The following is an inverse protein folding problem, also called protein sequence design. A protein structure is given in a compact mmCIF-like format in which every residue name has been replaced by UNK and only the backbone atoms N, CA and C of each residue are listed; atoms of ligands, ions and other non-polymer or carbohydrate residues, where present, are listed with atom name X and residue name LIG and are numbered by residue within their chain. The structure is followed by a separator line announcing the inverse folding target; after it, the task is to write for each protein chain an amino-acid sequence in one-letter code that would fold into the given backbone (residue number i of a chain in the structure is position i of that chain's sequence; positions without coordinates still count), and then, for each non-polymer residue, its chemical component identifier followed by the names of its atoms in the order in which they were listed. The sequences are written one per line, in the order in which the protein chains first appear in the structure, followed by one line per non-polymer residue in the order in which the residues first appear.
data_IF_510643445165
#
_entry.id   IF_510643445165
#
_cell.length_a   1.000
_cell.length_b   1.000
_cell.length_c   1.000
_cell.angle_alpha   90.00
_cell.angle_beta   90.00
_cell.angle_gamma   90.00
#
_symmetry.space_group_name_H-M   'P 1'
#
loop_
_entity.id
_entity.type
_entity.pdbx_description
1 polymer ?
#
# COMPACT_ATOMS: atom_id res chain seq x y z
N UNK A 1 -9.49 10.56 23.58
CA UNK A 1 -10.49 9.76 23.17
C UNK A 1 -10.57 9.47 21.72
N UNK A 2 -10.54 8.36 21.23
CA UNK A 2 -10.79 7.38 19.69
C UNK A 2 -11.57 8.54 18.93
N UNK A 3 -11.22 8.56 17.91
CA UNK A 3 -12.72 8.90 16.80
C UNK A 3 -12.40 7.67 16.21
N UNK A 4 -12.38 6.74 16.54
CA UNK A 4 -12.49 5.19 15.70
C UNK A 4 -14.45 5.81 15.38
N UNK A 5 -14.93 5.38 14.41
CA UNK A 5 -16.36 5.53 13.94
C UNK A 5 -16.49 3.76 13.34
N UNK A 6 -17.25 3.19 14.48
CA UNK A 6 -17.84 1.82 14.16
C UNK A 6 -18.48 1.69 12.91
N UNK A 7 -18.17 1.18 11.95
CA UNK A 7 -19.33 0.43 10.66
C UNK A 7 -20.03 1.08 11.09
N UNK A 8 -20.76 0.56 11.94
CA UNK A 8 -22.37 1.04 11.73
C UNK A 8 -23.20 2.40 12.13
N UNK A 9 -21.29 2.94 12.89
CA UNK A 9 -21.90 4.20 13.15
C UNK A 9 -21.60 5.34 11.86
N UNK A 10 -20.29 5.00 10.97
CA UNK A 10 -20.51 5.35 9.44
C UNK A 10 -21.97 5.23 9.04
N UNK A 11 -22.75 4.32 8.60
CA UNK A 11 -24.00 4.03 8.15
C UNK A 11 -25.38 5.18 9.30
N UNK A 12 -24.66 5.54 10.55
CA UNK A 12 -25.75 6.38 10.82
C UNK A 12 -25.50 7.92 10.43
N UNK A 13 -23.99 8.65 10.69
CA UNK A 13 -23.24 9.71 10.12
C UNK A 13 -23.59 9.26 8.36
N UNK A 14 -24.03 10.78 7.92
CA UNK A 14 -24.11 11.21 6.25
C UNK A 14 -22.55 11.31 5.70
N UNK A 15 -22.05 9.97 4.72
CA UNK A 15 -21.24 9.89 4.14
C UNK A 15 -20.87 11.18 2.92
N UNK A 16 -22.33 11.80 2.42
CA UNK A 16 -21.91 12.90 2.04
C UNK A 16 -21.45 13.91 2.39
N UNK A 17 -21.77 14.58 3.58
CA UNK A 17 -21.56 15.25 5.05
C UNK A 17 -19.90 15.23 4.93
N UNK A 18 -19.64 14.29 5.31
CA UNK A 18 -17.65 14.07 5.57
C UNK A 18 -17.28 14.51 4.13
N UNK A 19 -17.62 13.52 3.29
CA UNK A 19 -17.03 13.92 2.21
C UNK A 19 -17.23 14.99 1.55
N UNK A 20 -18.08 16.30 1.75
CA UNK A 20 -18.12 17.74 1.34
C UNK A 20 -17.38 18.57 2.22
N UNK A 21 -17.37 17.89 3.46
CA UNK A 21 -16.04 19.23 4.73
C UNK A 21 -14.66 18.92 4.65
N UNK A 22 -14.48 17.67 3.82
CA UNK A 22 -13.17 17.42 3.52
C UNK A 22 -11.85 18.08 2.86
N UNK A 23 -11.16 18.31 3.21
CA UNK A 23 -10.14 19.19 2.54
C UNK A 23 -9.46 17.99 1.35
N UNK A 24 -8.85 16.81 1.64
CA UNK A 24 -8.47 16.06 0.64
C UNK A 24 -8.90 14.16 0.98
N UNK A 25 -8.52 13.65 -0.26
CA UNK A 25 -8.85 12.43 0.05
C UNK A 25 -7.99 11.22 -0.17
N UNK A 26 -7.36 10.37 0.85
CA UNK A 26 -6.64 9.25 0.34
C UNK A 26 -7.31 7.94 -0.19
N UNK A 27 -7.37 7.55 -0.78
CA UNK A 27 -7.87 5.96 -1.58
C UNK A 27 -6.30 4.84 -1.36
N UNK A 28 -7.45 3.66 -1.07
CA UNK A 28 -6.74 2.18 -1.37
C UNK A 28 -6.98 1.88 -3.10
N UNK A 29 -6.31 1.23 -3.43
CA UNK A 29 -7.03 1.09 -4.70
C UNK A 29 -7.17 -0.75 -4.94
N UNK A 30 -6.81 -1.62 -4.20
CA UNK A 30 -7.29 -2.82 -4.69
C UNK A 30 -8.39 -3.45 -3.92
N UNK A 31 -9.47 -3.90 -4.29
CA UNK A 31 -10.60 -3.83 -3.10
C UNK A 31 -11.38 -2.69 -2.90
N UNK A 32 -11.08 -1.14 -3.04
CA UNK A 32 -11.38 -0.19 -3.16
C UNK A 32 -11.95 0.81 -3.99
N UNK A 33 -10.93 1.08 -4.80
CA UNK A 33 -10.81 1.58 -6.37
C UNK A 33 -11.13 0.41 -7.20
N UNK A 34 -10.97 -0.23 -7.38
CA UNK A 34 -10.40 -1.51 -8.51
C UNK A 34 -10.27 -2.64 -7.57
N UNK A 35 -10.83 -3.65 -8.80
CA UNK A 35 -11.04 -5.39 -8.47
C UNK A 35 -10.15 -5.73 -9.41
N UNK A 36 -8.80 -6.61 -9.17
CA UNK A 36 -8.11 -7.30 -10.05
C UNK A 36 -7.38 -6.48 -10.92
N UNK A 37 -7.22 -5.01 -10.82
CA UNK A 37 -6.89 -3.93 -11.30
C UNK A 37 -7.76 -3.14 -12.13
N UNK A 38 -8.65 -3.88 -12.33
CA UNK A 38 -9.77 -3.37 -13.50
C UNK A 38 -10.71 -1.85 -12.16
N UNK A 39 -10.37 -0.98 -12.91
CA UNK A 39 -10.99 0.30 -11.90
C UNK A 39 -12.87 0.27 -12.14
N UNK A 40 -13.29 0.59 -10.52
CA UNK A 40 -14.55 0.51 -10.76
C UNK A 40 -15.40 1.57 -11.42
N UNK A 41 -16.36 1.47 -12.52
CA UNK A 41 -16.90 2.75 -12.77
C UNK A 41 -17.31 3.94 -11.97
N UNK A 42 -18.19 3.51 -10.58
CA UNK A 42 -18.61 4.34 -10.15
C UNK A 42 -17.33 4.86 -8.92
N UNK A 43 -16.19 4.66 -8.80
CA UNK A 43 -14.80 4.66 -8.23
C UNK A 43 -14.41 5.80 -8.96
N UNK A 44 -14.10 4.96 -10.26
CA UNK A 44 -13.38 6.42 -11.42
C UNK A 44 -14.67 7.25 -11.43
N UNK A 45 -15.82 7.27 -11.13
CA UNK A 45 -16.73 8.95 -11.21
C UNK A 45 -16.06 9.45 -10.29
N UNK A 46 -16.36 8.95 -8.49
CA UNK A 46 -15.56 9.69 -7.42
C UNK A 46 -14.02 10.52 -7.33
N UNK A 47 -12.74 9.84 -7.73
CA UNK A 47 -11.71 9.61 -8.64
C UNK A 47 -11.75 11.60 -9.39
N UNK A 48 -12.83 11.45 -10.60
CA UNK A 48 -12.59 11.91 -11.59
C UNK A 48 -13.45 13.54 -10.97
N UNK A 49 -14.05 13.33 -10.19
CA UNK A 49 -14.90 14.77 -9.33
C UNK A 49 -14.05 15.08 -7.95
N UNK A 50 -12.34 14.62 -7.59
CA UNK A 50 -11.69 15.03 -6.96
C UNK A 50 -10.59 14.79 -6.89
N UNK A 51 -10.11 14.53 -8.22
CA UNK A 51 -8.84 14.21 -8.35
C UNK A 51 -7.33 15.54 -8.19
N UNK A 52 -8.47 16.85 -8.15
CA UNK A 52 -7.17 17.79 -7.69
C UNK A 52 -6.61 17.60 -5.83
N UNK A 53 -7.28 17.03 -5.44
CA UNK A 53 -7.35 16.54 -3.86
C UNK A 53 -7.01 15.54 -3.35
N UNK A 54 -6.78 14.91 -3.87
CA UNK A 54 -6.68 13.25 -3.74
C UNK A 54 -5.27 12.37 -3.93
N UNK A 55 -5.01 11.62 -3.41
CA UNK A 55 -3.95 10.61 -3.65
C UNK A 55 -4.27 9.43 -3.50
N UNK A 56 -3.48 8.01 -4.55
CA UNK A 56 -3.93 6.92 -3.97
C UNK A 56 -2.87 6.53 -3.19
N UNK A 57 -3.02 5.34 -2.33
CA UNK A 57 -2.21 4.84 -1.51
C UNK A 57 -2.38 3.51 -0.79
N UNK A 58 -1.53 2.42 -1.61
CA UNK A 58 -1.81 1.61 -1.73
C UNK A 58 -0.26 0.47 -1.39
N UNK A 59 -1.05 -0.43 -0.53
CA UNK A 59 -0.40 -1.88 -0.45
C UNK A 59 0.12 -2.12 -1.55
N UNK A 60 -0.15 -2.00 -2.77
CA UNK A 60 0.85 -2.99 -3.81
C UNK A 60 2.51 -2.37 -4.17
N UNK A 61 2.29 -3.69 -4.15
CA UNK A 61 4.24 -3.96 -4.21
C UNK A 61 4.76 -4.13 -5.45
N UNK A 62 4.05 -4.29 -6.70
CA UNK A 62 4.08 -5.34 -8.05
C UNK A 62 4.55 -4.14 -9.49
N UNK A 63 2.95 -3.26 -9.15
CA UNK A 63 3.32 -2.41 -10.04
C UNK A 63 3.98 -0.98 -9.83
N UNK A 64 4.00 -0.02 -10.45
CA UNK A 64 5.07 1.15 -11.21
C UNK A 64 4.20 2.43 -11.40
N UNK A 65 4.56 3.66 -10.79
CA UNK A 65 2.88 4.97 -10.66
C UNK A 65 2.82 4.92 -12.26
N UNK A 66 3.47 4.84 -13.26
CA UNK A 66 3.16 5.01 -14.60
C UNK A 66 2.37 3.85 -15.19
N UNK A 67 2.56 2.94 -14.59
CA UNK A 67 1.81 1.58 -14.79
C UNK A 67 0.04 1.72 -14.55
N UNK A 68 0.14 2.08 -13.06
CA UNK A 68 -0.90 2.60 -12.30
C UNK A 68 -1.75 4.21 -13.06
N UNK A 69 -1.16 4.55 -13.85
CA UNK A 69 -1.52 6.10 -15.22
C UNK A 69 -1.95 5.80 -15.99
N UNK A 70 -1.27 4.59 -16.34
CA UNK A 70 -2.14 3.77 -17.39
C UNK A 70 -3.55 3.61 -17.70
N UNK A 71 -4.05 3.23 -15.97
CA UNK A 71 -4.88 2.59 -16.22
C UNK A 71 -6.12 3.21 -15.73
N UNK A 72 -5.38 4.67 -15.20
CA UNK A 72 -6.40 5.74 -14.53
C UNK A 72 -6.83 6.87 -16.16
N UNK A 73 -5.73 6.64 -16.88
CA UNK A 73 -6.10 7.84 -18.14
C UNK A 73 -7.00 6.77 -18.91
N UNK A 74 -6.96 5.61 -19.19
CA UNK A 74 -8.33 5.17 -19.87
C UNK A 74 -9.77 5.56 -19.15
N UNK A 75 -9.61 6.00 -18.04
CA UNK A 75 -10.78 6.59 -17.57
C UNK A 75 -10.78 8.00 -17.46
N UNK A 76 -9.48 8.76 -17.98
CA UNK A 76 -9.92 10.24 -18.33
C UNK A 76 -9.65 11.03 -16.51
N UNK A 77 -8.97 10.04 -15.91
CA UNK A 77 -8.61 10.58 -14.50
C UNK A 77 -7.02 10.72 -14.52
N UNK A 78 -6.60 12.61 -14.44
CA UNK A 78 -4.99 13.06 -14.76
C UNK A 78 -4.76 12.80 -13.15
N UNK A 79 -4.03 12.12 -12.87
CA UNK A 79 -3.26 12.03 -11.54
C UNK A 79 -1.42 12.12 -11.86
N UNK A 80 -0.79 13.24 -11.22
CA UNK A 80 0.77 13.09 -11.00
C UNK A 80 0.85 11.76 -10.34
N UNK A 81 2.27 11.35 -10.77
CA UNK A 81 2.86 10.26 -10.33
C UNK A 81 3.14 10.22 -8.99
N UNK A 82 3.36 11.58 -8.78
CA UNK A 82 3.83 12.03 -7.10
C UNK A 82 2.39 11.70 -6.00
N UNK A 83 1.41 11.53 -7.04
CA UNK A 83 -0.35 11.30 -5.98
C UNK A 83 -0.08 9.86 -5.65
N UNK A 84 0.52 9.04 -6.56
CA UNK A 84 0.26 7.67 -6.29
C UNK A 84 1.09 7.03 -5.55
N UNK A 85 1.17 6.74 -3.84
CA UNK A 85 1.71 6.37 -3.40
C UNK A 85 1.70 4.76 -3.60
N UNK A 86 2.61 3.97 -3.50
CA UNK A 86 2.67 2.61 -3.68
C UNK A 86 3.74 2.19 -2.43
N UNK A 87 3.24 1.26 -2.08
CA UNK A 87 4.42 0.63 -1.19
C UNK A 87 5.33 -0.10 -1.21
N UNK A 88 5.48 -0.93 -2.24
CA UNK A 88 6.72 -0.91 -3.11
C UNK A 88 7.44 -0.25 -3.76
N UNK A 89 7.27 0.72 -3.89
CA UNK A 89 8.12 2.26 -4.07
C UNK A 89 9.02 2.56 -3.10
N UNK A 90 7.97 3.20 -2.04
CA UNK A 90 8.73 3.38 -0.72
C UNK A 90 9.52 2.65 0.06
N UNK A 91 9.38 1.38 -0.15
CA UNK A 91 10.26 0.40 0.12
C UNK A 91 11.85 0.34 -0.19
N UNK A 92 11.61 0.40 -1.59
CA UNK A 92 13.10 1.20 -2.70
C UNK A 92 13.24 2.41 -2.51
N UNK A 93 12.61 3.30 -2.09
CA UNK A 93 12.82 4.49 -1.52
C UNK A 93 13.69 4.40 -0.08
N UNK A 94 12.98 3.53 0.60
CA UNK A 94 13.63 3.44 2.42
C UNK A 94 14.95 2.98 2.17
N UNK A 95 15.30 1.80 1.66
CA UNK A 95 16.63 1.33 1.34
C UNK A 95 17.77 2.13 0.38
N UNK A 96 17.43 3.16 0.12
CA UNK A 96 17.97 4.19 -0.56
C UNK A 96 18.32 5.27 0.24
N UNK A 97 17.38 5.68 0.81
CA UNK A 97 17.70 7.00 2.09
C UNK A 97 18.04 6.18 3.04
N UNK A 98 18.00 5.19 3.58
CA UNK A 98 19.27 5.03 4.18
C UNK A 98 20.73 4.24 3.73
N UNK A 99 20.71 4.52 2.72
CA UNK A 99 22.16 4.41 1.76
C UNK A 99 22.68 2.75 1.51
N UNK A 100 21.78 1.89 1.54
CA UNK A 100 21.52 0.84 1.25
C UNK A 100 22.07 0.34 -0.06
N UNK A 101 22.84 -0.51 -0.89
CA UNK A 101 23.78 -0.27 -2.22
C UNK A 101 23.14 -1.87 -2.82
N UNK A 102 23.22 -3.06 -1.48
CA UNK A 102 23.01 -4.29 -2.23
C UNK A 102 21.90 -4.42 -1.38
N UNK A 103 20.80 -4.88 -2.68
CA UNK A 103 19.78 -5.76 -1.82
C UNK A 103 19.40 -6.75 -2.60
N UNK A 104 18.99 -7.83 -1.71
CA UNK A 104 18.27 -9.14 -1.94
C UNK A 104 16.75 -8.58 -2.17
N UNK A 105 15.60 -8.54 -3.40
CA UNK A 105 14.71 -8.20 -3.57
C UNK A 105 13.65 -9.43 -3.94
N UNK A 106 12.81 -9.68 -2.82
CA UNK A 106 11.58 -10.71 -3.35
C UNK A 106 10.31 -10.17 -3.86
N UNK A 107 10.46 -9.64 -4.91
CA UNK A 107 9.32 -8.98 -6.09
C UNK A 107 9.40 -8.86 -6.92
N UNK A 108 8.06 -8.38 -8.17
CA UNK A 108 7.96 -8.52 -8.99
C UNK A 108 9.48 -8.23 -9.80
N UNK A 109 9.12 -8.17 -11.45
CA UNK A 109 10.47 -7.74 -12.01
C UNK A 109 10.89 -6.11 -12.53
N UNK A 110 9.43 -5.63 -12.42
CA UNK A 110 9.58 -4.23 -12.45
C UNK A 110 9.91 -3.55 -11.23
N UNK A 111 9.71 -4.31 -10.11
CA UNK A 111 10.15 -3.59 -8.93
C UNK A 111 11.77 -3.69 -8.91
N UNK A 112 12.45 -5.05 -9.15
CA UNK A 112 13.85 -4.99 -9.03
C UNK A 112 14.57 -4.05 -10.20
N UNK A 113 14.01 -4.09 -11.50
CA UNK A 113 14.33 -3.07 -12.34
C UNK A 113 14.03 -1.68 -11.95
N UNK A 114 12.94 -1.20 -11.14
CA UNK A 114 13.38 0.17 -10.31
C UNK A 114 14.03 0.54 -9.33
N UNK A 115 14.53 -0.62 -8.53
CA UNK A 115 15.68 -0.81 -7.75
C UNK A 115 16.97 -0.31 -8.46
N UNK A 116 17.73 -1.20 -9.01
CA UNK A 116 18.43 -0.76 -9.73
C UNK A 116 18.84 0.38 -10.78
N UNK A 117 17.37 0.67 -11.06
CA UNK A 117 17.68 2.57 -11.91
C UNK A 117 17.55 3.74 -10.59
N UNK A 118 17.20 2.99 -9.18
CA UNK A 118 17.37 4.04 -8.20
C UNK A 118 18.47 3.87 -7.72
N UNK A 119 20.00 2.86 -8.51
CA UNK A 119 21.71 2.93 -7.76
C UNK A 119 21.14 2.20 -7.04
N UNK A 120 20.33 1.08 -6.62
CA UNK A 120 20.47 -0.44 -5.63
C UNK A 120 21.11 -1.52 -6.55
N UNK A 121 22.03 -1.76 -6.35
CA UNK A 121 22.66 -3.17 -6.83
C UNK A 121 21.46 -4.61 -6.88
N UNK A 122 20.92 -5.41 -7.13
CA UNK A 122 20.17 -6.17 -6.96
C UNK A 122 21.16 -7.54 -6.89
N UNK A 123 21.31 -8.27 -5.63
CA UNK A 123 21.82 -9.30 -5.44
C UNK A 123 20.96 -10.44 -4.72
N UNK A 124 21.85 -11.69 -4.99
CA UNK A 124 21.18 -12.84 -4.30
C UNK A 124 21.59 -13.65 -2.82
N UNK A 125 22.50 -12.84 -2.70
CA UNK A 125 23.23 -13.11 -1.48
C UNK A 125 24.23 -11.94 -0.86
N UNK A 126 24.70 -12.37 0.65
CA UNK A 126 25.15 -11.44 1.03
C UNK A 126 25.21 -9.63 0.94
N UNK A 127 23.59 -9.61 0.63
CA UNK A 127 22.20 -8.37 0.80
C UNK A 127 22.85 -7.61 2.00
N UNK A 128 22.92 -6.23 2.07
CA UNK A 128 22.63 -5.19 3.25
C UNK A 128 21.31 -5.00 3.82
N UNK A 129 20.60 -5.60 2.89
CA UNK A 129 19.31 -5.58 3.36
C UNK A 129 18.20 -6.91 2.17
N UNK A 130 17.08 -7.22 3.04
CA UNK A 130 16.43 -8.13 2.14
C UNK A 130 14.65 -6.98 2.09
N UNK A 131 14.58 -7.11 0.94
CA UNK A 131 13.12 -5.87 0.75
C UNK A 131 12.12 -6.94 0.08
N UNK A 132 10.99 -7.19 0.90
CA UNK A 132 10.03 -8.37 0.71
C UNK A 132 8.82 -7.20 0.02
N UNK A 133 8.69 -8.37 -1.36
CA UNK A 133 7.44 -7.33 -2.07
C UNK A 133 6.37 -8.54 -2.10
N UNK A 134 5.43 -8.41 -3.08
CA UNK A 134 4.58 -9.85 -3.34
C UNK A 134 5.62 -10.15 -4.92
N UNK A 135 5.85 -11.40 -4.91
CA UNK A 135 6.61 -12.39 -5.85
C UNK A 135 5.88 -13.80 -6.28
N UNK A 136 4.29 -13.56 -7.09
CA UNK A 136 4.03 -14.74 -7.48
C UNK A 136 4.96 -15.72 -8.08
N UNK A 137 5.55 -15.52 -8.56
CA UNK A 137 7.08 -16.34 -9.08
C UNK A 137 8.22 -16.75 -7.50
N UNK A 138 8.20 -16.87 -6.59
CA UNK A 138 8.99 -16.70 -5.08
C UNK A 138 9.36 -18.19 -5.16
N UNK A 139 10.30 -18.79 -5.12
CA UNK A 139 10.56 -20.07 -4.84
C UNK A 139 11.61 -20.23 -3.42
N UNK A 140 11.13 -21.96 -3.36
CA UNK A 140 11.61 -22.00 -1.70
C UNK A 140 13.24 -21.57 -1.30
N UNK A 141 13.92 -21.88 -2.45
CA UNK A 141 15.60 -21.15 -2.54
C UNK A 141 15.52 -19.87 -2.61
N UNK A 142 14.52 -19.24 -3.10
CA UNK A 142 14.95 -17.58 -2.46
C UNK A 142 14.40 -17.22 -1.10
N UNK A 143 13.13 -18.06 -0.37
CA UNK A 143 13.32 -17.96 0.90
C UNK A 143 14.23 -17.83 1.83
N UNK A 144 15.15 -19.02 1.10
CA UNK A 144 16.25 -19.70 2.37
C UNK A 144 17.56 -18.46 2.38
N UNK A 145 17.59 -18.05 0.75
CA UNK A 145 18.95 -16.95 0.64
C UNK A 145 18.56 -16.04 1.58
N UNK A 146 17.18 -15.52 1.59
CA UNK A 146 16.45 -14.22 2.21
C UNK A 146 17.22 -14.80 3.82
N UNK A 147 16.44 -15.64 4.33
CA UNK A 147 16.79 -16.13 5.61
C UNK A 147 17.98 -16.24 5.84
N UNK A 148 18.75 -16.57 5.20
CA UNK A 148 20.55 -16.45 5.25
C UNK A 148 21.24 -15.58 5.37
N UNK A 149 20.53 -14.11 4.37
CA UNK A 149 20.97 -13.17 4.21
C UNK A 149 20.33 -12.27 5.90
N UNK A 150 19.45 -12.25 6.43
CA UNK A 150 18.84 -11.54 7.50
C UNK A 150 19.25 -12.20 8.71
N UNK A 151 19.69 -14.01 8.36
CA UNK A 151 20.68 -14.12 9.86
C UNK A 151 21.96 -13.62 10.03
N UNK A 152 22.89 -13.40 8.43
CA UNK A 152 23.89 -12.53 8.66
C UNK A 152 23.85 -11.15 8.98
N UNK A 153 22.94 -10.46 9.59
CA UNK A 153 22.83 -8.76 10.02
C UNK A 153 22.45 -8.09 8.87
N UNK A 154 21.99 -8.99 7.88
CA UNK A 154 20.77 -8.23 6.67
C UNK A 154 19.71 -7.11 7.00
N UNK A 155 19.61 -5.84 7.12
CA UNK A 155 17.87 -5.24 7.53
C UNK A 155 16.80 -5.98 6.64
N UNK A 156 15.66 -5.46 7.20
CA UNK A 156 14.32 -6.64 6.77
C UNK A 156 13.49 -4.97 6.46
N UNK A 157 13.24 -5.15 5.08
CA UNK A 157 12.13 -4.12 5.10
C UNK A 157 11.02 -4.88 3.87
N UNK A 158 10.05 -4.27 5.00
CA UNK A 158 8.49 -5.43 4.31
C UNK A 158 7.50 -4.34 3.48
N UNK A 159 7.31 -4.31 2.20
CA UNK A 159 6.25 -3.49 1.79
C UNK A 159 5.31 -3.02 2.04
N UNK A 160 4.50 -4.54 2.61
CA UNK A 160 3.23 -4.29 3.40
C UNK A 160 3.51 -5.91 4.16
N UNK A 161 2.20 -5.68 4.62
CA UNK A 161 2.05 -6.80 5.89
C UNK A 161 0.91 -7.63 6.19
N UNK A 162 0.56 -7.27 5.01
CA UNK A 162 -1.17 -7.97 4.52
C UNK A 162 -0.61 -9.57 4.21
N UNK A 163 -1.50 -10.40 5.08
CA UNK A 163 -0.92 -11.57 4.88
C UNK A 163 -1.08 -12.41 3.24
N UNK A 164 -3.10 -11.72 3.11
CA UNK A 164 -3.39 -12.36 1.62
C UNK A 164 -4.63 -11.26 1.44
N UNK A 165 -5.26 -11.74 0.31
CA UNK A 165 -6.60 -10.84 -0.50
C UNK A 165 -7.46 -11.66 -1.33
N UNK A 166 -8.69 -11.41 -1.16
CA UNK A 166 -9.63 -12.14 -1.63
C UNK A 166 -9.32 -11.79 -3.49
N UNK A 167 -9.05 -12.76 -4.34
CA UNK A 167 -9.11 -12.68 -5.73
C UNK A 167 -10.72 -13.28 -6.13
N UNK A 168 -10.57 -13.10 -7.91
CA UNK A 168 -11.60 -14.10 -8.50
C UNK A 168 -11.94 -15.13 -7.98
N UNK A 169 -13.41 -15.49 -7.89
CA UNK A 169 -13.99 -16.51 -7.45
C UNK A 169 -13.65 -16.87 -5.75
N UNK A 170 -13.49 -15.50 -4.99
CA UNK A 170 -13.03 -15.72 -3.56
C UNK A 170 -11.97 -16.42 -3.01
N UNK A 171 -10.71 -16.56 -4.15
CA UNK A 171 -9.63 -17.61 -3.85
C UNK A 171 -8.64 -16.94 -3.13
N UNK A 172 -8.21 -17.45 -2.01
CA UNK A 172 -7.14 -16.59 -1.30
C UNK A 172 -5.80 -16.85 -2.33
N UNK A 173 -5.33 -15.19 -1.92
CA UNK A 173 -4.07 -15.07 -2.97
C UNK A 173 -3.12 -14.39 -1.68
N UNK A 174 -1.68 -15.33 -1.57
CA UNK A 174 -1.17 -14.50 -0.84
C UNK A 174 -0.55 -13.40 -1.08
N UNK A 175 -0.04 -12.72 0.04
CA UNK A 175 0.74 -11.06 -0.20
C UNK A 175 2.06 -11.39 0.60
N UNK A 176 2.56 -10.16 0.78
CA UNK A 176 3.94 -9.69 1.30
C UNK A 176 4.14 -10.28 2.85
N UNK A 177 3.13 -10.50 3.38
CA UNK A 177 3.21 -10.79 4.90
C UNK A 177 3.09 -12.17 4.83
N UNK A 178 2.83 -12.84 4.05
CA UNK A 178 2.92 -14.49 4.32
C UNK A 178 4.26 -14.77 3.95
N UNK A 179 5.29 -14.17 2.91
CA UNK A 179 6.38 -14.24 3.17
C UNK A 179 7.11 -13.91 4.15
N UNK A 180 6.78 -13.20 4.77
CA UNK A 180 7.55 -12.49 6.12
C UNK A 180 7.06 -13.12 7.59
N UNK A 181 5.84 -13.84 6.94
CA UNK A 181 5.53 -14.58 8.64
C UNK A 181 6.33 -16.30 8.24
N UNK A 182 6.80 -16.55 6.88
CA UNK A 182 8.02 -17.71 6.63
C UNK A 182 9.26 -17.34 7.29
N UNK A 183 9.64 -16.00 6.97
CA UNK A 183 11.35 -15.70 7.64
C UNK A 183 10.91 -15.49 8.89
N UNK A 184 10.01 -15.11 9.41
CA UNK A 184 10.09 -14.60 11.07
C UNK A 184 10.17 -16.09 11.93
N UNK A 185 9.63 -17.07 11.15
CA UNK A 185 9.50 -18.54 11.33
C UNK A 185 10.65 -19.05 11.54
N UNK A 186 11.31 -18.47 10.55
CA UNK A 186 13.11 -19.39 10.10
C UNK A 186 14.18 -18.42 10.52
N UNK A 187 14.13 -17.01 11.34
CA UNK A 187 15.36 -16.52 11.58
C UNK A 187 14.69 -15.76 12.58
N UNK A 188 15.69 -15.09 13.67
CA UNK A 188 15.41 -14.38 15.01
C UNK A 188 15.08 -13.01 14.24
N UNK A 189 14.11 -12.53 13.94
CA UNK A 189 14.17 -11.08 13.30
C UNK A 189 14.12 -10.13 13.91
N UNK A 190 14.03 -10.25 15.54
CA UNK A 190 14.83 -9.46 16.69
C UNK A 190 16.12 -8.64 16.54
N UNK A 191 16.88 -9.37 16.06
CA UNK A 191 18.19 -9.33 15.19
C UNK A 191 18.25 -8.38 13.85
N UNK A 192 17.28 -8.85 13.14
CA UNK A 192 17.36 -8.02 11.89
C UNK A 192 16.81 -6.49 11.98
N UNK A 193 16.89 -5.51 12.07
CA UNK A 193 16.16 -3.97 12.14
C UNK A 193 15.16 -4.32 10.96
N UNK A 194 13.83 -4.35 11.44
CA UNK A 194 13.23 -4.89 10.24
C UNK A 194 12.13 -3.04 10.17
N UNK A 195 11.73 -3.19 9.06
CA UNK A 195 10.96 -1.57 9.15
C UNK A 195 9.39 -2.40 7.64
N UNK A 196 8.00 -2.47 8.53
CA UNK A 196 7.17 -2.03 7.41
C UNK A 196 6.88 -0.80 6.79
N UNK A 197 6.61 -0.84 5.70
CA UNK A 197 6.31 0.56 5.28
C UNK A 197 5.26 1.03 4.87
N UNK A 198 4.09 0.20 4.19
CA UNK A 198 2.80 0.73 3.60
C UNK A 198 2.12 0.49 5.33
N UNK A 199 0.55 0.73 4.63
CA UNK A 199 -0.38 0.63 5.81
C UNK A 199 -0.45 -0.36 6.29
N UNK A 200 -0.52 -0.35 8.23
CA UNK A 200 -1.24 0.60 8.57
C UNK A 200 0.29 1.73 9.00
N UNK A 201 1.23 2.01 8.30
CA UNK A 201 2.13 2.76 9.23
C UNK A 201 1.97 4.16 9.03
N UNK A 202 2.38 4.71 10.22
CA UNK A 202 2.01 6.41 9.92
C UNK A 202 2.58 7.05 9.20
N UNK A 203 3.79 7.00 8.54
CA UNK A 203 4.39 7.48 8.18
C UNK A 203 3.90 7.74 6.48
N UNK A 204 3.05 6.78 5.70
CA UNK A 204 2.84 6.19 4.71
C UNK A 204 1.46 7.94 4.38
N UNK A 205 0.92 7.41 5.50
CA UNK A 205 -0.46 8.72 5.71
C UNK A 205 0.00 9.93 5.72
N UNK A 206 1.03 10.18 6.58
CA UNK A 206 1.58 11.55 6.58
C UNK A 206 2.09 12.25 5.42
N UNK A 207 3.13 11.31 4.87
CA UNK A 207 3.54 11.51 3.70
C UNK A 207 2.28 12.25 2.46
N UNK A 208 1.32 10.96 2.24
CA UNK A 208 0.18 10.88 1.41
C UNK A 208 -0.33 12.62 1.85
N UNK A 209 -0.71 12.61 2.89
CA UNK A 209 -1.68 14.22 3.41
C UNK A 209 -0.35 15.53 2.67
N UNK A 210 1.04 15.34 3.21
CA UNK A 210 2.38 16.31 2.75
C UNK A 210 2.02 16.65 1.07
N UNK A 211 1.66 15.19 0.72
CA UNK A 211 1.94 15.36 -0.94
C UNK A 211 0.57 16.43 -1.39
N UNK A 212 -0.55 16.07 -0.98
CA UNK A 212 -1.85 16.70 -1.47
C UNK A 212 -2.25 17.89 -0.68
N UNK A 213 -0.76 17.99 0.28
CA UNK A 213 -1.13 19.51 0.76
C UNK A 213 -2.01 19.79 2.02
N UNK A 214 -2.40 18.58 2.46
CA UNK A 214 -3.51 18.74 3.80
C UNK A 214 -3.09 17.96 4.77
N UNK A 215 -4.02 17.99 6.28
CA UNK A 215 -3.55 17.81 7.39
C UNK A 215 -4.58 15.94 7.82
N UNK A 216 -3.85 15.31 8.32
CA UNK A 216 -4.47 14.00 8.83
C UNK A 216 -6.20 14.36 9.15
N UNK A 217 -6.23 14.94 10.13
CA UNK A 217 -7.81 15.51 10.76
C UNK A 217 -8.52 16.19 9.64
N UNK A 218 -8.10 16.71 8.36
CA UNK A 218 -8.70 17.50 7.26
C UNK A 218 -8.89 16.38 6.20
N UNK A 219 -8.64 15.12 5.97
CA UNK A 219 -8.33 14.13 4.83
C UNK A 219 -9.04 12.75 5.40
N UNK A 220 -9.77 12.53 4.68
CA UNK A 220 -10.46 11.20 4.38
C UNK A 220 -9.65 9.88 4.15
N UNK A 221 -9.99 8.71 4.85
CA UNK A 221 -9.18 7.76 4.13
C UNK A 221 -10.49 7.30 3.74
N UNK A 222 -10.69 6.54 2.08
CA UNK A 222 -11.45 5.52 1.71
C UNK A 222 -10.24 4.13 1.20
N UNK A 223 -11.04 2.96 1.95
CA UNK A 223 -10.32 1.49 2.23
C UNK A 223 -10.91 0.47 1.97
N UNK A 224 -10.47 -0.70 2.39
CA UNK A 224 -11.56 -1.79 2.27
C UNK A 224 -10.86 -2.63 3.50
N UNK A 225 -9.70 -2.27 4.04
CA UNK A 225 -9.04 -3.13 5.07
C UNK A 225 -8.87 -2.27 6.26
N UNK A 226 -10.01 -3.03 7.22
CA UNK A 226 -9.76 -2.71 8.86
C UNK A 226 -8.40 -2.27 9.72
N UNK A 227 -7.46 -3.86 9.08
CA UNK A 227 -6.45 -3.99 9.83
C UNK A 227 -5.09 -2.88 9.18
N UNK A 228 -5.15 -2.25 7.57
CA UNK A 228 -4.36 -1.06 7.17
C UNK A 228 -4.78 -0.08 6.85
N UNK A 229 -6.26 0.12 6.68
CA UNK A 229 -6.64 1.53 6.19
C UNK A 229 -7.43 2.11 7.28
N UNK A 230 -8.01 1.60 7.58
CA UNK A 230 -8.22 1.94 9.05
C UNK A 230 -8.00 1.74 10.49
N UNK A 231 -7.08 1.36 10.84
CA UNK A 231 -6.43 1.21 11.77
C UNK A 231 -5.16 1.79 11.49
N UNK A 232 -4.39 1.95 10.03
CA UNK A 232 -3.74 3.38 10.00
C UNK A 232 -4.40 4.75 9.78
N UNK A 233 -5.34 4.97 9.55
CA UNK A 233 -5.86 6.37 9.33
C UNK A 233 -6.28 6.67 10.86
N UNK A 234 -6.26 5.44 11.91
CA UNK A 234 -7.02 5.89 13.21
C UNK A 234 -5.43 6.59 13.70
N UNK A 235 -4.21 5.61 13.83
CA UNK A 235 -3.48 6.37 14.39
C UNK A 235 -3.02 7.65 14.19
N UNK A 236 -3.05 8.04 12.91
CA UNK A 236 -3.10 9.63 12.65
C UNK A 236 -3.75 10.49 12.75
N UNK A 237 -5.38 10.08 13.57
CA UNK A 237 -5.90 10.88 13.52
C UNK A 237 -7.12 11.67 12.63
N UNK A 238 -6.97 10.39 11.46
CA UNK A 238 -7.67 11.00 10.10
C UNK A 238 -9.41 10.04 10.12
N UNK A 239 -10.23 10.74 9.48
CA UNK A 239 -11.67 10.66 9.48
C UNK A 239 -11.06 9.07 8.22
N UNK A 240 -12.08 8.06 8.26
CA UNK A 240 -12.05 6.93 7.30
C UNK A 240 -13.12 6.54 6.94
N UNK A 241 -13.29 5.58 5.87
CA UNK A 241 -14.44 5.20 5.32
C UNK A 241 -14.74 3.88 4.79
N UNK A 242 -14.90 2.89 5.85
CA UNK A 242 -14.86 1.59 4.85
C UNK A 242 -15.50 1.17 3.66
N UNK A 243 -15.28 0.99 2.96
CA UNK A 243 -15.77 0.68 0.89
C UNK A 243 -16.35 -0.68 0.94
N UNK A 244 -15.73 -1.58 1.95
CA UNK A 244 -15.87 -3.34 1.97
C UNK A 244 -17.70 -3.67 2.22
N UNK A 245 -18.59 -4.21 1.72
CA UNK A 245 -17.64 -5.23 0.86
C UNK A 245 -17.89 -4.73 -0.78
N UNK A 246 -18.41 -4.17 -0.94
CA UNK A 246 -18.76 -4.00 -2.02
C UNK A 246 -18.46 -2.28 -2.89
N UNK A 247 -17.34 -2.01 -3.55
CA UNK A 247 -17.23 -0.74 -3.70
C UNK A 247 -17.73 0.17 -4.67
N UNK A 248 -18.64 -0.70 -5.51
CA UNK A 248 -19.43 0.37 -6.52
C UNK A 248 -20.90 0.48 -5.72
N UNK A 249 -21.21 -0.45 -4.46
CA UNK A 249 -22.56 0.07 -4.05
C UNK A 249 -22.26 0.92 -3.21
N UNK A 250 -20.75 1.36 -2.70
CA UNK A 250 -20.46 2.30 -1.80
C UNK A 250 -20.24 3.39 -2.60
N UNK A 251 -19.70 3.47 -3.60
CA UNK A 251 -19.30 4.88 -4.52
C UNK A 251 -20.73 5.06 -5.01
N UNK A 252 -21.41 4.31 -5.43
CA UNK A 252 -22.80 4.59 -5.92
C UNK A 252 -23.93 6.00 -5.13
N UNK A 253 -23.36 5.80 -3.63
CA UNK A 253 -24.31 6.57 -2.65
C UNK A 253 -23.44 7.65 -2.72
N UNK A 254 -22.35 8.18 -2.83
CA UNK A 254 -21.93 8.98 -2.75
C UNK A 254 -21.62 9.93 -3.77
N UNK A 255 -22.20 9.40 -4.75
CA UNK A 255 -22.95 10.28 -5.86
C UNK A 255 -24.04 10.88 -6.21
#
# INVERSE_FOLDING_TARGET
MKNVIPLEELRSRDPKSLIKSADGFLLDWDGCCAIDNVLVPEAAAFLRAHQNRLAIVSNNSTHTPDEMRAILDKSGIELPPERILLAGMFAIRRARDLGLKRAMIIGSPAMKALAQRSGIEVVREEAQVVILMRDTRVTYAALERAANCLAGGAKLIVANPDGSHRGANARIRLETGAFHAALEAAVDLSQAETEIIGKPSEGFFREACRIIGTSPHRTVMLGDNPDTDIEGAIRVGMPCLLVAPSPQEFFARLI
#
